data_IF_762103092817
#
_entry.id   IF_762103092817
#
_cell.length_a   1.000
_cell.length_b   1.000
_cell.length_c   1.000
_cell.angle_alpha   90.00
_cell.angle_beta   90.00
_cell.angle_gamma   90.00
#
_symmetry.space_group_name_H-M   'P 1'
#
loop_
_entity.id
_entity.type
_entity.pdbx_description
1 polymer ?
#
# COMPACT_ATOMS: atom_id res chain seq x y z
N UNK A 1 7.25 -5.01 -7.31
CA UNK A 1 5.92 -5.77 -8.01
C UNK A 1 4.70 -4.31 -8.16
N UNK A 2 4.32 -4.14 -9.41
CA UNK A 2 3.30 -3.01 -9.48
C UNK A 2 1.76 -3.95 -9.85
N UNK A 3 0.78 -3.33 -9.00
CA UNK A 3 -0.25 -3.94 -9.73
C UNK A 3 -1.47 -2.73 -10.10
N UNK A 4 -2.19 -2.96 -11.18
CA UNK A 4 -3.19 -1.82 -11.56
C UNK A 4 -4.35 -2.59 -11.51
N UNK A 5 -5.32 -1.39 -11.21
CA UNK A 5 -6.78 -1.68 -11.10
C UNK A 5 -7.76 -0.71 -12.88
N UNK A 6 -8.36 -1.76 -13.13
CA UNK A 6 -9.30 -0.79 -14.54
C UNK A 6 -10.04 0.06 -13.89
N UNK A 7 -10.36 -0.39 -12.27
CA UNK A 7 -11.73 0.50 -12.17
C UNK A 7 -11.28 2.05 -11.77
N UNK A 8 -11.91 3.14 -11.23
CA UNK A 8 -11.82 4.47 -11.13
C UNK A 8 -10.85 4.73 -9.96
N UNK A 9 -9.97 3.64 -9.53
CA UNK A 9 -8.88 4.33 -8.70
C UNK A 9 -10.09 4.75 -7.13
N UNK A 10 -9.31 5.31 -6.04
CA UNK A 10 -9.25 5.58 -4.77
C UNK A 10 -8.41 6.52 -4.53
N UNK A 11 -8.86 7.56 -3.68
CA UNK A 11 -7.93 8.45 -2.81
C UNK A 11 -6.91 8.05 -1.88
N UNK A 12 -5.74 7.29 -2.29
CA UNK A 12 -4.79 6.83 -1.59
C UNK A 12 -4.29 7.70 -0.15
N UNK A 13 -4.23 8.69 -0.70
CA UNK A 13 -3.58 10.12 0.14
C UNK A 13 -4.19 9.75 1.72
N UNK A 14 -5.72 10.23 1.08
CA UNK A 14 -7.31 9.99 2.69
C UNK A 14 -6.79 8.68 2.93
N UNK A 15 -7.15 8.04 2.39
CA UNK A 15 -6.98 6.68 3.23
C UNK A 15 -5.71 6.43 4.67
N UNK A 16 -4.87 6.94 3.93
CA UNK A 16 -3.42 6.72 4.48
C UNK A 16 -3.50 7.62 5.63
N UNK A 17 -4.60 8.83 5.42
CA UNK A 17 -4.13 9.59 6.78
C UNK A 17 -5.11 8.98 7.89
N UNK A 18 -5.94 8.48 7.60
CA UNK A 18 -6.96 7.67 8.78
C UNK A 18 -6.23 7.45 9.74
N UNK A 19 -6.61 6.85 10.81
CA UNK A 19 -6.23 6.22 11.73
C UNK A 19 -6.02 4.92 11.81
N UNK A 20 -4.75 4.13 11.87
CA UNK A 20 -4.47 3.05 12.16
C UNK A 20 -5.69 2.17 12.31
N UNK A 21 -6.22 1.19 11.56
CA UNK A 21 -7.26 0.47 12.60
C UNK A 21 -6.77 -0.64 13.46
N UNK A 22 -6.05 -0.70 14.32
CA UNK A 22 -5.32 -2.09 15.15
C UNK A 22 -6.34 -2.68 15.85
N UNK A 23 -7.10 -2.94 15.87
CA UNK A 23 -8.05 -3.34 16.64
C UNK A 23 -9.23 -4.21 15.72
N UNK A 24 -8.98 -3.72 14.04
CA UNK A 24 -9.98 -4.43 13.19
C UNK A 24 -9.37 -5.28 12.31
N UNK A 25 -10.35 -6.07 11.61
CA UNK A 25 -9.63 -6.98 10.48
C UNK A 25 -9.38 -6.31 9.37
N UNK A 26 -10.49 -5.15 8.96
CA UNK A 26 -10.87 -4.26 7.96
C UNK A 26 -10.36 -2.96 7.98
N UNK A 27 -10.57 -2.41 6.82
CA UNK A 27 -9.73 -0.89 6.44
C UNK A 27 -8.58 -0.97 6.71
N UNK A 28 -7.39 -2.19 6.92
CA UNK A 28 -5.54 -1.92 7.43
C UNK A 28 -5.04 -1.72 6.41
N UNK A 29 -5.69 -2.30 5.04
CA UNK A 29 -4.38 -3.06 3.95
C UNK A 29 -3.63 -2.15 3.55
N UNK A 30 -3.86 -1.12 2.84
CA UNK A 30 -3.03 0.22 2.82
C UNK A 30 -1.77 0.32 3.88
N UNK A 31 -2.47 0.28 5.05
CA UNK A 31 -1.34 0.32 5.98
C UNK A 31 -0.22 -0.98 5.95
N UNK A 32 -0.98 -1.59 6.23
CA UNK A 32 0.02 -3.19 6.34
C UNK A 32 1.30 -3.56 4.95
N UNK A 33 0.73 -3.02 3.80
CA UNK A 33 0.81 -2.99 2.54
C UNK A 33 2.27 -2.29 2.63
N UNK A 34 2.20 -1.09 3.51
CA UNK A 34 3.02 0.34 3.71
C UNK A 34 4.34 -0.16 4.73
N UNK A 35 3.90 -0.96 5.79
CA UNK A 35 4.76 -1.55 6.53
C UNK A 35 5.28 -3.10 6.50
N UNK A 36 5.11 -3.17 5.46
CA UNK A 36 5.90 -5.08 5.44
C UNK A 36 6.81 -4.21 3.94
N UNK A 37 7.16 -3.44 3.10
CA UNK A 37 7.46 -2.90 2.42
C UNK A 37 8.81 -2.25 2.74
N UNK A 38 9.97 -1.67 1.41
CA UNK A 38 10.85 -1.16 2.25
C UNK A 38 10.23 0.17 1.23
N UNK A 39 9.54 0.06 -0.01
CA UNK A 39 9.28 1.01 -1.01
C UNK A 39 7.80 0.81 -1.22
N UNK A 40 6.98 1.76 -0.98
CA UNK A 40 5.66 1.64 -1.69
C UNK A 40 4.98 2.67 -2.12
N UNK A 41 4.87 3.01 -3.03
CA UNK A 41 3.92 4.31 -3.77
C UNK A 41 2.81 3.79 -4.61
N UNK A 42 1.92 4.90 -4.38
CA UNK A 42 0.44 4.79 -5.06
C UNK A 42 0.47 6.14 -5.93
N UNK A 43 0.01 5.44 -7.53
CA UNK A 43 -0.33 6.86 -8.32
C UNK A 43 -1.36 6.58 -9.12
N UNK A 44 -1.35 7.36 -10.36
CA UNK A 44 -2.82 6.96 -11.52
C UNK A 44 -4.16 7.21 -10.77
N UNK A 45 -4.39 8.21 -9.42
CA UNK A 45 -5.05 8.56 -9.00
C UNK A 45 -5.45 7.19 -7.74
N UNK A 46 -5.22 6.31 -7.37
CA UNK A 46 -4.94 5.26 -6.90
C UNK A 46 -5.39 4.13 -7.46
N UNK A 47 -4.96 3.68 -8.71
CA UNK A 47 -5.44 2.91 -9.74
C UNK A 47 -4.17 2.09 -9.42
N UNK A 48 -2.82 2.51 -9.58
CA UNK A 48 -1.89 1.77 -9.74
C UNK A 48 -0.95 1.91 -8.09
N UNK A 49 -0.58 0.95 -7.53
CA UNK A 49 0.17 0.46 -6.58
C UNK A 49 1.80 -0.10 -6.88
N UNK A 50 2.81 0.49 -6.77
CA UNK A 50 4.18 -0.24 -6.67
C UNK A 50 4.88 -0.72 -5.54
N UNK A 51 5.34 -1.54 -5.31
CA UNK A 51 5.75 -1.99 -3.79
C UNK A 51 7.22 -2.98 -4.63
N UNK A 52 7.91 -2.66 -3.51
CA UNK A 52 9.72 -2.65 -3.52
C UNK A 52 9.98 -3.72 -1.79
N UNK A 53 10.24 -4.60 -2.22
CA UNK A 53 10.84 -5.71 -1.16
C UNK A 53 12.34 -5.96 -1.39
N UNK A 54 13.30 -5.60 -0.22
CA UNK A 54 14.56 -6.00 -0.20
C UNK A 54 14.97 -7.01 0.98
N UNK A 55 15.48 -8.20 0.43
CA UNK A 55 16.26 -8.69 1.18
C UNK A 55 17.76 -8.59 1.20
N UNK A 56 17.85 -8.96 2.28
CA UNK A 56 19.66 -8.69 2.61
C UNK A 56 20.04 -9.73 2.53
N UNK A 57 20.88 -10.52 1.13
CA UNK A 57 21.18 -11.69 1.02
C UNK A 57 22.05 -12.42 2.29
N UNK A 58 21.59 -13.76 2.97
CA UNK A 58 22.67 -14.21 3.63
C UNK A 58 24.28 -14.89 3.29
N UNK A 59 25.04 -13.35 3.54
CA UNK A 59 26.11 -13.59 3.15
C UNK A 59 27.42 -14.62 3.73
#
# INVERSE_FOLDING_TARGET
>A
MRVQDSGAGFDSDRVLALPPAVTQLSGRGLALVRQLSDRCQWSDEGRTASVEFAWEGLA
#
